data_IF_899599761489
#
_entry.id   IF_899599761489
#
_cell.length_a   1.000
_cell.length_b   1.000
_cell.length_c   1.000
_cell.angle_alpha   90.00
_cell.angle_beta   90.00
_cell.angle_gamma   90.00
#
_symmetry.space_group_name_H-M   'P 1'
#
loop_
_entity.id
_entity.type
_entity.pdbx_description
1 polymer ?
#
# COMPACT_ATOMS: atom_id res chain seq x y z
N UNK A 1 -0.97 11.26 1.65
CA UNK A 1 0.29 10.48 1.72
C UNK A 1 0.29 9.54 0.68
N UNK A 2 -0.75 8.86 0.59
CA UNK A 2 -1.18 8.57 -1.48
C UNK A 2 0.06 9.22 -2.34
N UNK A 3 -0.18 10.14 -3.08
CA UNK A 3 0.46 10.86 -3.90
C UNK A 3 2.41 10.36 -3.57
N UNK A 4 2.67 10.61 -1.93
CA UNK A 4 3.50 10.53 -2.06
C UNK A 4 4.34 9.28 -2.23
N UNK A 5 3.83 8.14 -1.61
CA UNK A 5 3.99 7.14 -1.97
C UNK A 5 3.90 6.44 -3.29
N UNK A 6 3.11 6.64 -4.17
CA UNK A 6 3.00 6.76 -5.58
C UNK A 6 4.38 7.48 -6.38
N UNK A 7 4.70 8.77 -5.88
CA UNK A 7 6.16 9.78 -6.23
C UNK A 7 7.23 8.60 -6.09
N UNK A 8 7.18 8.19 -5.07
CA UNK A 8 8.58 7.32 -3.99
C UNK A 8 8.22 6.27 -5.31
N UNK A 9 7.47 5.35 -5.50
CA UNK A 9 7.92 4.00 -5.89
C UNK A 9 7.73 4.43 -7.36
N UNK A 10 7.01 5.46 -8.23
CA UNK A 10 7.74 5.66 -9.31
C UNK A 10 8.93 5.97 -9.92
N UNK A 11 9.91 6.79 -8.62
CA UNK A 11 11.11 7.13 -8.49
C UNK A 11 11.82 6.33 -8.83
N UNK A 12 11.80 4.82 -8.08
CA UNK A 12 12.05 3.79 -7.86
C UNK A 12 12.26 2.85 -9.14
N UNK A 13 10.93 3.80 -9.91
CA UNK A 13 10.78 2.75 -11.25
C UNK A 13 10.38 1.37 -10.78
N UNK A 14 9.38 0.94 -9.45
CA UNK A 14 9.04 0.30 -8.75
C UNK A 14 7.59 -0.07 -9.74
N UNK A 15 6.89 -0.98 -10.10
CA UNK A 15 5.67 -1.32 -10.39
C UNK A 15 4.53 -1.30 -9.46
N UNK A 16 3.63 -0.69 -9.38
CA UNK A 16 2.18 -0.82 -8.76
C UNK A 16 0.87 -0.90 -8.85
N UNK A 17 -0.16 -1.07 -8.40
CA UNK A 17 -1.12 -1.05 -8.84
C UNK A 17 -1.87 0.01 -7.45
N UNK A 18 -3.01 0.88 -8.23
CA UNK A 18 -3.31 1.74 -7.38
C UNK A 18 -4.96 1.16 -6.97
N UNK A 19 -5.34 1.38 -6.10
CA UNK A 19 -6.37 1.01 -5.62
C UNK A 19 -7.32 2.14 -4.82
N UNK A 20 -8.42 2.76 -5.47
CA UNK A 20 -9.34 3.79 -4.83
C UNK A 20 -10.63 2.86 -3.88
N UNK A 21 -10.67 3.53 -2.85
CA UNK A 21 -11.94 2.30 -2.17
C UNK A 21 -13.18 3.10 -2.40
N UNK A 22 -12.87 4.34 -2.94
CA UNK A 22 -14.03 5.48 -3.48
C UNK A 22 -14.54 4.51 -4.77
N UNK A 23 -13.67 4.20 -5.93
CA UNK A 23 -14.61 3.08 -7.08
C UNK A 23 -14.75 2.04 -6.68
N UNK A 24 -14.57 1.49 -5.72
CA UNK A 24 -14.75 0.13 -5.46
C UNK A 24 -15.84 -0.22 -4.52
N UNK A 25 -16.44 -1.29 -4.27
CA UNK A 25 -17.69 -1.32 -3.05
C UNK A 25 -17.25 -1.46 -1.69
N UNK A 26 -17.77 -0.25 -0.92
CA UNK A 26 -17.81 0.43 0.32
C UNK A 26 -17.25 -0.51 1.23
N UNK A 27 -17.36 -2.00 1.28
CA UNK A 27 -17.13 -3.45 2.06
C UNK A 27 -15.72 -3.54 1.80
N UNK A 28 -14.81 -3.16 0.97
CA UNK A 28 -13.48 -3.27 0.71
C UNK A 28 -12.45 -2.62 1.61
N UNK A 29 -12.98 -1.48 2.11
CA UNK A 29 -12.38 -0.84 3.01
C UNK A 29 -12.35 -1.40 4.56
N UNK A 30 -13.29 -1.82 5.00
CA UNK A 30 -13.67 -2.95 6.10
C UNK A 30 -13.09 -3.82 5.97
N UNK A 31 -13.29 -4.44 4.95
CA UNK A 31 -12.45 -5.62 4.96
C UNK A 31 -10.74 -5.33 4.77
N UNK A 32 -10.23 -4.33 4.47
CA UNK A 32 -8.77 -3.77 4.56
C UNK A 32 -8.60 -3.73 5.95
N UNK A 33 -9.50 -3.13 6.86
CA UNK A 33 -9.07 -2.32 7.93
C UNK A 33 -8.85 -3.67 8.61
N UNK A 34 -9.98 -4.86 8.41
CA UNK A 34 -9.90 -5.82 9.17
C UNK A 34 -8.50 -6.83 9.47
N UNK A 35 -8.48 -7.00 8.20
CA UNK A 35 -7.08 -7.27 7.81
C UNK A 35 -5.77 -7.35 8.57
N UNK A 36 -5.49 -5.63 8.11
CA UNK A 36 -4.37 -5.62 8.76
C UNK A 36 -4.66 -4.37 10.26
N UNK A 37 -5.70 -4.41 10.87
CA UNK A 37 -5.73 -2.96 11.37
C UNK A 37 -5.39 -1.52 11.73
N UNK A 38 -4.84 -1.26 10.37
CA UNK A 38 -4.36 -0.21 9.66
C UNK A 38 -5.78 0.75 9.16
N UNK A 39 -5.92 2.20 9.58
CA UNK A 39 -7.27 2.76 9.48
C UNK A 39 -6.90 3.74 8.41
N UNK A 40 -5.89 4.28 8.28
CA UNK A 40 -5.60 5.33 8.01
C UNK A 40 -5.30 4.84 6.12
N UNK A 41 -4.80 5.56 5.12
CA UNK A 41 -4.95 5.72 3.70
C UNK A 41 -3.19 6.67 3.45
N UNK A 42 -2.38 6.05 2.78
CA UNK A 42 -2.48 4.92 2.25
C UNK A 42 -1.97 3.36 2.94
N UNK A 43 -2.82 2.84 2.26
CA UNK A 43 -2.42 1.05 2.59
C UNK A 43 -1.76 -0.01 1.61
N UNK A 44 -0.75 -0.31 1.90
CA UNK A 44 0.88 -0.45 1.36
C UNK A 44 0.74 -1.88 1.58
N UNK A 45 1.12 -2.92 0.47
CA UNK A 45 1.00 -4.30 0.39
C UNK A 45 2.29 -4.29 -0.76
N UNK A 46 3.37 -4.65 -0.06
CA UNK A 46 4.61 -5.68 -0.82
C UNK A 46 4.30 -6.99 -1.41
N UNK A 47 3.82 -7.76 -2.69
CA UNK A 47 3.17 -8.33 -3.53
C UNK A 47 4.60 -9.41 -3.97
N UNK A 48 6.05 -8.50 -4.31
CA UNK A 48 6.71 -8.95 -5.11
C UNK A 48 7.50 -10.58 -4.17
N UNK A 49 6.25 -11.63 -4.70
CA UNK A 49 7.01 -13.11 -3.87
C UNK A 49 5.69 -13.46 -3.65
N UNK A 50 6.08 -14.82 -3.40
CA UNK A 50 5.12 -15.22 -2.96
C UNK A 50 4.03 -15.30 -1.81
N UNK A 51 4.29 -14.34 -0.74
CA UNK A 51 4.06 -13.50 0.45
C UNK A 51 3.19 -12.44 -0.12
N UNK A 52 2.42 -12.04 0.45
CA UNK A 52 1.60 -10.91 0.79
C UNK A 52 1.68 -10.17 2.06
N UNK A 53 3.09 -9.30 1.78
CA UNK A 53 3.57 -8.66 3.12
C UNK A 53 2.78 -6.73 3.28
N UNK A 54 2.21 -7.16 4.47
CA UNK A 54 1.54 -5.72 5.11
C UNK A 54 2.62 -4.24 5.36
N UNK A 55 2.70 -3.88 5.16
CA UNK A 55 4.05 -2.68 5.09
C UNK A 55 3.67 -1.54 6.02
N UNK A 56 2.31 -1.24 5.88
CA UNK A 56 1.82 -0.02 6.57
C UNK A 56 1.12 1.08 6.14
N UNK A 57 1.78 2.27 6.17
CA UNK A 57 1.64 3.35 5.22
C UNK A 57 2.42 3.73 4.59
N UNK A 58 2.58 5.59 4.61
CA UNK A 58 3.77 5.41 3.98
C UNK A 58 5.14 6.16 4.45
N UNK A 59 5.24 6.12 5.75
CA UNK A 59 5.94 5.92 6.95
C UNK A 59 6.69 4.77 7.05
N UNK A 60 6.05 4.15 7.15
CA UNK A 60 6.71 2.63 7.15
C UNK A 60 7.45 2.39 5.41
N UNK A 61 6.54 2.53 4.29
CA UNK A 61 6.86 2.28 2.81
C UNK A 61 8.40 3.17 2.83
N UNK A 62 8.79 4.13 3.31
CA UNK A 62 9.55 4.65 3.31
C UNK A 62 10.79 4.53 3.80
N UNK A 63 10.94 3.11 4.83
CA UNK A 63 11.85 2.79 5.46
C UNK A 63 12.33 1.58 5.38
N UNK A 64 11.17 1.37 4.20
CA UNK A 64 10.77 -0.49 3.80
C UNK A 64 11.88 -0.82 2.54
N UNK A 65 12.84 -2.02 2.78
CA UNK A 65 13.95 -2.12 1.82
C UNK A 65 13.17 -2.66 0.69
N UNK A 66 13.47 -1.78 -0.41
CA UNK A 66 12.47 -2.13 -1.60
C UNK A 66 13.41 -2.05 -2.82
N UNK A 67 14.60 -1.97 -2.74
CA UNK A 67 15.87 -2.62 -3.56
C UNK A 67 16.50 -4.20 -3.70
N UNK A 68 15.98 -4.46 -3.09
CA UNK A 68 16.38 -6.65 -2.86
C UNK A 68 15.83 -7.39 -3.70
#
# INVERSE_FOLDING_TARGET
>A
YCTAATRLLTRKNLPFVEISFEKHPPELRDEVVQATMHRTVPVIFDVRGEDRIFIGGFDELSKYPLNE
#
